data_IF_697254902571
#
_entry.id   IF_697254902571
#
_cell.length_a   1.000
_cell.length_b   1.000
_cell.length_c   1.000
_cell.angle_alpha   90.00
_cell.angle_beta   90.00
_cell.angle_gamma   90.00
#
_symmetry.space_group_name_H-M   'P 1'
#
loop_
_entity.id
_entity.type
_entity.pdbx_description
1 polymer ?
#
# COMPACT_ATOMS: atom_id res chain seq x y z
N UNK A 1 -2.60 12.29 -9.80
CA UNK A 1 -1.97 11.41 -9.12
C UNK A 1 -1.46 12.10 -7.94
N UNK A 2 -0.48 12.60 -8.10
CA UNK A 2 0.60 13.30 -7.35
C UNK A 2 -0.02 14.31 -5.93
N UNK A 3 -1.27 15.21 -6.37
CA UNK A 3 -1.88 15.87 -5.57
C UNK A 3 -2.20 15.28 -4.69
N UNK A 4 -3.40 13.82 -4.76
CA UNK A 4 -3.74 13.29 -3.53
C UNK A 4 -2.63 12.80 -2.59
N UNK A 5 -1.21 12.26 -2.97
CA UNK A 5 -0.33 11.55 -2.25
C UNK A 5 0.35 12.94 -1.50
N UNK A 6 0.46 13.92 -1.96
CA UNK A 6 1.11 15.13 -1.02
C UNK A 6 -0.08 15.52 0.02
N UNK A 7 -1.82 15.34 -0.31
CA UNK A 7 -2.73 15.78 0.94
C UNK A 7 -2.85 14.69 1.82
N UNK A 8 -2.91 13.36 1.34
CA UNK A 8 -2.31 12.15 2.44
C UNK A 8 -1.40 12.50 3.22
N UNK A 9 -0.36 12.60 2.73
CA UNK A 9 1.03 12.72 3.54
C UNK A 9 1.12 13.90 4.72
N UNK A 10 -0.01 15.26 4.28
CA UNK A 10 0.05 16.13 5.15
C UNK A 10 -1.15 15.83 6.13
N UNK A 11 -2.10 15.05 5.61
CA UNK A 11 -3.05 14.56 6.76
C UNK A 11 -3.20 13.70 7.85
N UNK A 12 -2.11 12.59 7.27
CA UNK A 12 -2.08 11.48 8.23
C UNK A 12 -1.25 11.42 9.72
N UNK A 13 -0.74 12.86 9.82
CA UNK A 13 -0.51 13.48 11.19
C UNK A 13 -1.33 13.70 12.10
N UNK A 14 -2.47 13.98 11.42
CA UNK A 14 -3.57 14.35 12.43
C UNK A 14 -4.78 13.24 12.20
N UNK A 15 -4.90 12.73 11.72
CA UNK A 15 -6.06 11.46 11.33
C UNK A 15 -5.82 9.97 10.73
N UNK A 16 -6.24 9.00 11.10
CA UNK A 16 -5.71 7.81 10.68
C UNK A 16 -6.64 7.84 9.11
N UNK A 17 -5.55 7.21 8.51
CA UNK A 17 -6.00 7.00 6.80
C UNK A 17 -6.54 5.53 6.52
N UNK A 18 -7.64 5.49 5.41
CA UNK A 18 -7.70 4.29 5.50
C UNK A 18 -7.77 4.24 3.92
N UNK A 19 -6.40 3.29 2.83
CA UNK A 19 -6.51 3.72 1.59
C UNK A 19 -6.32 2.31 0.58
N UNK A 20 -7.25 2.29 -0.01
CA UNK A 20 -7.62 1.03 -1.14
C UNK A 20 -7.21 1.41 -2.11
N UNK A 21 -5.96 0.47 -2.76
CA UNK A 21 -6.40 1.04 -4.32
C UNK A 21 -5.23 -0.43 -4.93
N UNK A 22 -5.07 -0.24 -6.27
CA UNK A 22 -4.20 -1.26 -7.22
C UNK A 22 -3.09 -0.85 -7.53
N UNK A 23 -3.19 0.71 -7.49
CA UNK A 23 -1.11 0.94 -7.78
C UNK A 23 -0.60 1.19 -6.76
N UNK A 24 0.08 -0.51 -6.47
CA UNK A 24 0.51 -0.83 -5.09
C UNK A 24 2.02 -0.05 -4.99
N UNK A 25 2.78 0.97 -5.95
CA UNK A 25 3.69 1.08 -5.48
C UNK A 25 3.19 3.06 -4.87
N UNK A 26 2.41 3.28 -5.31
CA UNK A 26 2.10 4.45 -4.27
C UNK A 26 1.54 3.92 -3.08
N UNK A 27 0.84 3.54 -3.03
CA UNK A 27 -0.02 2.45 -2.00
C UNK A 27 1.69 2.34 -0.65
N UNK A 28 2.20 1.85 -1.05
CA UNK A 28 3.56 1.21 -0.39
C UNK A 28 3.99 2.61 0.16
N UNK A 29 4.23 3.49 -0.78
CA UNK A 29 4.91 4.86 -0.45
C UNK A 29 4.38 5.81 0.28
N UNK A 30 2.80 5.98 0.57
CA UNK A 30 2.59 6.80 1.69
C UNK A 30 1.78 6.18 2.80
N UNK A 31 1.79 4.67 2.97
CA UNK A 31 1.48 4.21 3.77
C UNK A 31 2.12 3.89 5.22
N UNK A 32 1.97 4.02 6.26
CA UNK A 32 2.91 3.14 7.53
C UNK A 32 2.54 1.50 7.46
N UNK A 33 1.19 1.72 7.16
CA UNK A 33 0.99 -0.02 7.20
C UNK A 33 0.49 -0.70 6.16
N UNK A 34 0.87 -1.66 5.09
CA UNK A 34 0.07 -2.10 3.86
C UNK A 34 -0.61 -3.51 4.48
N UNK A 35 -1.47 -3.62 3.66
CA UNK A 35 -2.44 -5.07 4.01
C UNK A 35 -2.60 -5.77 2.58
N UNK A 36 -1.91 -6.60 2.54
CA UNK A 36 -2.71 -7.19 0.97
C UNK A 36 -3.93 -8.14 1.32
N UNK A 37 -4.84 -7.98 0.34
CA UNK A 37 -6.32 -8.91 0.13
C UNK A 37 -6.00 -10.05 -1.10
N UNK A 38 -6.12 -10.85 -0.60
CA UNK A 38 -5.92 -11.91 -1.31
C UNK A 38 -6.61 -13.71 -0.52
N UNK A 39 -7.52 -13.90 -1.69
CA UNK A 39 -8.53 -15.49 -1.41
C UNK A 39 -9.37 -15.06 0.21
N UNK A 40 -9.58 -14.00 0.54
CA UNK A 40 -10.57 -13.79 1.78
C UNK A 40 -9.52 -13.47 2.98
N UNK A 41 -8.32 -13.66 2.85
CA UNK A 41 -7.20 -12.94 3.62
C UNK A 41 -6.87 -11.68 3.56
N UNK A 42 -6.21 -11.43 4.66
CA UNK A 42 -5.49 -10.33 4.76
C UNK A 42 -4.27 -10.41 5.23
N UNK A 43 -2.93 -9.81 4.97
CA UNK A 43 -2.07 -10.38 4.85
C UNK A 43 -0.77 -9.53 5.11
N UNK A 44 -0.09 -9.16 5.92
CA UNK A 44 0.78 -7.47 6.42
C UNK A 44 1.60 -8.02 5.38
N UNK A 45 2.00 -6.70 4.58
CA UNK A 45 3.55 -6.68 3.56
C UNK A 45 4.28 -5.79 4.11
N UNK A 46 5.08 -5.63 4.44
CA UNK A 46 6.60 -4.85 4.47
C UNK A 46 7.29 -4.46 3.07
N UNK A 47 7.51 -4.76 2.23
CA UNK A 47 8.18 -4.68 1.21
C UNK A 47 7.72 -5.07 0.14
N UNK A 48 8.21 -4.97 -1.28
CA UNK A 48 8.09 -5.17 -2.52
C UNK A 48 8.56 -6.64 -2.71
N UNK A 49 9.35 -6.78 -2.30
CA UNK A 49 9.70 -8.67 -2.11
C UNK A 49 8.88 -9.69 -1.94
N UNK A 50 8.14 -9.17 -0.60
CA UNK A 50 6.71 -9.42 -0.50
C UNK A 50 5.14 -9.91 -1.14
N UNK A 51 5.62 -8.66 -2.23
CA UNK A 51 4.33 -8.91 -3.69
C UNK A 51 4.83 -9.93 -4.16
N UNK A 52 6.01 -9.61 -4.52
CA UNK A 52 6.81 -11.25 -5.34
C UNK A 52 6.49 -12.27 -5.00
N UNK A 53 6.51 -12.75 -3.46
CA UNK A 53 6.37 -13.93 -2.24
C UNK A 53 4.94 -14.29 -2.52
N UNK A 54 4.07 -12.94 -2.95
CA UNK A 54 2.66 -13.78 -3.12
C UNK A 54 2.01 -13.78 -4.26
N UNK A 55 3.09 -13.36 -5.47
CA UNK A 55 2.68 -13.74 -6.75
C UNK A 55 2.35 -12.64 -7.22
N UNK A 56 1.43 -11.68 -6.82
CA UNK A 56 1.27 -10.33 -7.29
C UNK A 56 1.58 -9.38 -8.30
N UNK A 57 3.66 -9.55 -8.20
CA UNK A 57 4.10 -8.35 -9.07
C UNK A 57 5.55 -10.09 -9.53
N UNK A 58 5.40 -10.25 -11.13
CA UNK A 58 6.59 -10.83 -11.09
C UNK A 58 8.05 -10.24 -10.82
N UNK A 59 8.95 -11.11 -10.73
CA UNK A 59 10.57 -10.97 -10.17
C UNK A 59 10.84 -10.20 -11.81
N UNK A 60 11.12 -8.98 -11.62
CA UNK A 60 11.98 -8.70 -12.84
C UNK A 60 13.74 -8.60 -12.73
#
# INVERSE_FOLDING_TARGET
>A
VEKIIALIKIKKHKSGIIITDHFYRDILKVSDSVYFLKDGCSKLIKSHRDLENEGYITLD
#
